data_IF_261950472823
#
_entry.id   IF_261950472823
#
_cell.length_a   1.000
_cell.length_b   1.000
_cell.length_c   1.000
_cell.angle_alpha   90.00
_cell.angle_beta   90.00
_cell.angle_gamma   90.00
#
_symmetry.space_group_name_H-M   'P 1'
#
loop_
_entity.id
_entity.type
_entity.pdbx_description
1 polymer ?
#
# COMPACT_ATOMS: atom_id res chain seq x y z
N UNK A 1 -3.33 -8.82 -11.89
CA UNK A 1 -2.78 -7.74 -10.43
C UNK A 1 -3.54 -8.26 -9.13
N UNK A 2 -4.85 -8.39 -9.05
CA UNK A 2 -5.76 -8.94 -8.16
C UNK A 2 -4.81 -10.05 -7.34
N UNK A 3 -4.55 -10.87 -7.80
CA UNK A 3 -3.73 -11.88 -7.15
C UNK A 3 -2.32 -11.40 -6.54
N UNK A 4 -1.78 -9.91 -6.67
CA UNK A 4 -0.95 -9.35 -6.02
C UNK A 4 -1.47 -8.46 -4.77
N UNK A 5 -2.77 -7.87 -4.95
CA UNK A 5 -3.15 -7.23 -4.12
C UNK A 5 -3.71 -7.97 -3.07
N UNK A 6 -4.41 -8.93 -3.38
CA UNK A 6 -4.52 -10.27 -2.41
C UNK A 6 -3.14 -10.02 -1.35
N UNK A 7 -2.09 -10.87 -1.96
CA UNK A 7 -1.05 -11.32 -1.47
C UNK A 7 -0.84 -9.96 -0.35
N UNK A 8 -0.47 -8.95 -0.84
CA UNK A 8 -0.57 -7.64 -0.03
C UNK A 8 -1.56 -7.06 1.33
N UNK A 9 -2.68 -7.88 1.21
CA UNK A 9 -3.77 -7.81 2.16
C UNK A 9 -3.60 -8.81 3.31
N UNK A 10 -2.52 -9.90 2.52
CA UNK A 10 -2.47 -11.18 3.39
C UNK A 10 -1.37 -11.16 3.80
N UNK A 11 -0.22 -10.74 3.62
CA UNK A 11 1.22 -10.27 4.40
C UNK A 11 2.13 -9.38 3.70
N UNK A 12 1.51 -8.06 4.04
CA UNK A 12 2.05 -6.70 3.26
C UNK A 12 3.78 -6.78 3.37
N UNK A 13 4.30 -7.28 4.75
CA UNK A 13 5.55 -6.96 4.81
C UNK A 13 6.85 -8.14 3.91
N UNK A 14 6.18 -9.02 3.91
CA UNK A 14 6.43 -9.81 2.41
C UNK A 14 6.93 -9.70 1.03
N UNK A 15 5.33 -9.71 0.76
CA UNK A 15 4.47 -9.21 -0.23
C UNK A 15 5.77 -7.90 -0.88
N UNK A 16 6.06 -6.81 0.03
CA UNK A 16 6.91 -5.58 -0.47
C UNK A 16 7.96 -5.91 -0.84
N UNK A 17 8.73 -6.82 -0.10
CA UNK A 17 10.44 -6.58 0.07
C UNK A 17 10.36 -7.82 -1.71
N UNK A 18 9.56 -8.39 -2.37
CA UNK A 18 9.83 -9.36 -3.42
C UNK A 18 9.14 -8.64 -4.46
N UNK A 19 8.72 -7.10 -4.41
CA UNK A 19 8.17 -6.01 -5.71
C UNK A 19 9.44 -5.52 -6.02
N UNK A 20 9.35 -5.41 -7.65
CA UNK A 20 10.04 -4.03 -8.02
C UNK A 20 9.54 -3.05 -7.80
N UNK A 21 10.67 -1.63 -8.21
CA UNK A 21 10.14 -0.56 -8.17
C UNK A 21 9.04 0.00 -8.57
N UNK A 22 8.68 -0.49 -10.13
CA UNK A 22 7.81 -0.47 -10.96
C UNK A 22 6.35 -0.48 -9.79
N UNK A 23 6.21 -2.03 -9.43
CA UNK A 23 4.99 -2.50 -8.75
C UNK A 23 5.15 -1.51 -7.55
N UNK A 24 6.31 -1.13 -6.99
CA UNK A 24 5.88 -0.65 -5.27
C UNK A 24 5.24 0.88 -5.94
N UNK A 25 5.75 1.61 -6.75
CA UNK A 25 5.47 2.68 -7.34
C UNK A 25 3.76 2.35 -7.36
N UNK A 26 3.60 1.72 -8.73
CA UNK A 26 2.09 1.24 -8.50
C UNK A 26 0.79 1.28 -7.66
N UNK A 27 1.68 0.41 -6.61
CA UNK A 27 0.72 -0.11 -5.16
C UNK A 27 0.80 1.25 -4.87
N UNK A 28 1.80 1.98 -4.46
CA UNK A 28 1.63 3.27 -3.82
C UNK A 28 0.76 4.17 -4.17
N UNK A 29 0.38 4.44 -5.71
CA UNK A 29 -0.34 5.23 -5.94
C UNK A 29 -1.79 4.46 -5.97
N UNK A 30 -2.31 3.37 -6.10
CA UNK A 30 -3.13 2.52 -5.75
C UNK A 30 -3.93 2.75 -4.30
N UNK A 31 -3.11 2.22 -3.20
CA UNK A 31 -3.15 2.38 -1.91
C UNK A 31 -3.13 3.72 -0.75
N UNK A 32 -3.12 4.59 -2.10
CA UNK A 32 -3.19 6.28 -1.70
C UNK A 32 -4.31 6.59 -2.28
N UNK A 33 -4.59 6.42 -4.02
CA UNK A 33 -5.85 6.41 -4.19
C UNK A 33 -7.13 5.92 -2.92
N UNK A 34 -7.12 4.94 -2.84
CA UNK A 34 -7.92 3.55 -1.91
C UNK A 34 -8.35 4.40 -0.79
N UNK A 35 -7.35 5.08 -0.17
CA UNK A 35 -7.13 5.87 0.73
C UNK A 35 -8.02 6.62 0.89
N UNK A 36 -7.51 7.62 0.09
CA UNK A 36 -8.66 8.92 0.01
C UNK A 36 -9.86 8.16 -0.39
N UNK A 37 -10.11 7.80 -1.58
CA UNK A 37 -11.69 7.79 -1.73
C UNK A 37 -12.50 6.41 -0.46
N UNK A 38 -11.83 6.13 0.69
CA UNK A 38 -12.24 5.66 1.63
C UNK A 38 -12.54 7.08 2.53
N UNK A 39 -12.11 8.25 2.48
CA UNK A 39 -11.83 9.53 3.47
C UNK A 39 -13.20 10.30 2.72
N UNK A 40 -13.96 9.79 1.36
CA UNK A 40 -15.18 10.77 1.17
C UNK A 40 -16.28 10.25 0.98
N UNK A 41 -16.12 8.36 1.01
CA UNK A 41 -17.24 7.76 1.24
C UNK A 41 -17.34 6.76 2.96
N UNK A 42 -17.79 7.23 4.07
CA UNK A 42 -17.63 6.75 5.44
C UNK A 42 -19.31 6.05 5.62
N UNK A 43 -19.27 4.65 5.39
CA UNK A 43 -19.93 3.38 5.84
C UNK A 43 -19.40 3.01 7.32
N UNK A 44 -20.26 2.44 8.10
CA UNK A 44 -19.14 2.20 9.29
C UNK A 44 -18.21 0.54 9.09
N UNK A 45 -18.86 0.00 7.92
CA UNK A 45 -18.08 -1.05 7.50
C UNK A 45 -16.77 -0.67 6.86
N UNK A 46 -16.35 0.29 6.46
CA UNK A 46 -15.60 1.26 5.32
C UNK A 46 -14.20 1.41 7.02
N UNK A 47 -14.38 1.26 7.56
CA UNK A 47 -13.71 1.74 8.79
C UNK A 47 -12.36 0.77 9.47
N UNK A 48 -12.65 -0.65 9.06
CA UNK A 48 -11.65 -1.61 8.93
C UNK A 48 -10.81 -1.94 8.57
N UNK A 49 -11.56 -1.74 6.99
CA UNK A 49 -10.94 -1.50 5.91
C UNK A 49 -9.67 -0.43 5.33
N UNK A 50 -9.92 1.07 5.99
CA UNK A 50 -9.74 2.00 6.02
C UNK A 50 -8.46 1.87 6.42
N UNK A 51 -8.35 1.26 8.18
CA UNK A 51 -6.74 0.89 9.15
C UNK A 51 -6.20 0.08 8.37
N UNK A 52 -6.54 -1.31 7.07
CA UNK A 52 -5.62 -1.85 6.71
C UNK A 52 -5.53 -1.37 5.39
N UNK A 53 -5.97 -0.37 4.89
CA UNK A 53 -5.29 0.41 3.35
C UNK A 53 -4.34 1.55 4.07
N UNK A 54 -4.48 2.15 5.29
CA UNK A 54 -3.86 3.08 5.47
C UNK A 54 -2.53 2.41 5.95
N UNK A 55 -2.55 1.57 6.53
CA UNK A 55 -1.14 0.22 7.44
C UNK A 55 -0.78 -0.51 5.84
N UNK A 56 -1.06 -0.54 4.89
CA UNK A 56 -0.52 -0.75 3.49
C UNK A 56 0.24 0.42 2.90
N UNK A 57 -0.34 1.14 2.86
CA UNK A 57 0.37 2.46 2.00
C UNK A 57 1.79 2.90 2.55
N UNK A 58 1.39 3.22 3.92
CA UNK A 58 2.47 3.36 4.97
C UNK A 58 3.70 2.67 4.87
N UNK A 59 3.24 1.12 5.05
CA UNK A 59 4.38 0.27 4.52
C UNK A 59 5.45 0.21 2.85
N UNK A 60 4.29 0.76 2.31
CA UNK A 60 4.63 0.75 0.83
C UNK A 60 6.05 1.85 0.80
N UNK A 61 5.39 3.16 1.50
CA UNK A 61 5.75 4.10 1.25
C UNK A 61 7.31 4.19 2.23
N UNK A 62 7.57 3.18 3.20
CA UNK A 62 8.70 3.08 3.36
C UNK A 62 9.62 2.15 2.71
N UNK A 63 9.21 1.14 2.59
CA UNK A 63 9.84 0.21 1.33
C UNK A 63 10.50 1.16 0.17
N UNK A 64 9.48 2.20 -0.30
CA UNK A 64 10.33 3.22 -1.43
C UNK A 64 11.17 3.78 -0.94
N UNK A 65 11.16 4.42 0.25
CA UNK A 65 12.21 5.24 1.08
C UNK A 65 13.54 4.48 1.18
N UNK A 66 13.05 3.46 1.70
CA UNK A 66 14.43 2.03 2.04
C UNK A 66 15.41 2.20 0.69
N UNK A 67 14.89 2.17 -0.32
CA UNK A 67 15.24 1.63 -1.84
C UNK A 67 15.91 2.85 -2.52
N UNK A 68 15.12 3.87 -2.00
CA UNK A 68 15.67 5.20 -2.91
C UNK A 68 17.26 5.33 -2.32
N UNK A 69 18.22 6.06 -2.93
CA UNK A 69 19.53 5.45 -2.72
C UNK A 69 20.06 6.43 -1.29
N UNK A 70 20.74 6.59 -0.13
CA UNK A 70 20.97 7.76 0.42
C UNK A 70 21.66 8.49 -0.26
N UNK A 71 21.03 9.77 -0.25
CA UNK A 71 21.59 10.94 -0.67
C UNK A 71 22.97 10.99 0.06
N UNK A 72 24.12 10.61 -0.95
CA UNK A 72 25.01 11.33 -0.43
C UNK A 72 25.80 12.67 -1.00
#
# INVERSE_FOLDING_TARGET
MEALINKIYEDTICSLKNLSNLQLDYFYNYFKHEYFYQSHYSSQECFKDKKKVLKIYRSIKKEKLRRLPEAI
#
